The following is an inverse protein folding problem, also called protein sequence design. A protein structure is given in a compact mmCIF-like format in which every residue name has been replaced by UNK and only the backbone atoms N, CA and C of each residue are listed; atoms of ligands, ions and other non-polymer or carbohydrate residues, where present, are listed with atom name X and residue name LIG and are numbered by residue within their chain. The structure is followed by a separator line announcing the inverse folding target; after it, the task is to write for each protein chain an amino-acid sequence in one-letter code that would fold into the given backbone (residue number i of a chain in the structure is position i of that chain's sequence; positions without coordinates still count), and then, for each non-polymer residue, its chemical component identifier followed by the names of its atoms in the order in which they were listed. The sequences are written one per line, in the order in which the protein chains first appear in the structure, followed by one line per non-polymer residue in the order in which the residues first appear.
data_IF_939977521423
#
_entry.id   IF_939977521423
#
_cell.length_a   1.000
_cell.length_b   1.000
_cell.length_c   1.000
_cell.angle_alpha   90.00
_cell.angle_beta   90.00
_cell.angle_gamma   90.00
#
_symmetry.space_group_name_H-M   'P 1'
#
loop_
_entity.id
_entity.type
_entity.pdbx_description
1 polymer ?
#
# COMPACT_ATOMS: atom_id res chain seq x y z
N UNK A 1 -1.66 11.23 1.35
CA UNK A 1 -3.23 11.67 0.23
C UNK A 1 -2.76 12.10 -1.09
N UNK A 2 -3.34 11.70 -2.22
CA UNK A 2 -2.64 12.08 -3.72
C UNK A 2 -3.02 13.85 -4.06
N UNK A 3 -2.37 14.35 -4.96
CA UNK A 3 -2.84 15.18 -5.23
C UNK A 3 -4.25 15.17 -6.25
N UNK A 4 -5.56 15.50 -5.96
CA UNK A 4 -6.78 15.07 -6.78
C UNK A 4 -6.41 15.62 -8.17
N UNK A 5 -6.71 14.67 -9.02
CA UNK A 5 -6.47 15.23 -10.69
C UNK A 5 -5.12 15.52 -11.73
N UNK A 6 -4.03 15.04 -10.51
CA UNK A 6 -2.46 14.94 -10.86
C UNK A 6 -2.26 14.13 -11.74
N UNK A 7 -2.95 12.42 -11.42
CA UNK A 7 -2.49 11.73 -12.62
C UNK A 7 -3.45 12.04 -13.40
N UNK A 8 -4.72 12.15 -13.91
CA UNK A 8 -5.22 12.86 -14.81
C UNK A 8 -4.67 14.18 -15.94
N UNK A 9 -4.28 14.47 -14.81
CA UNK A 9 -3.48 16.01 -15.67
C UNK A 9 -1.94 15.48 -16.54
N UNK A 10 -1.10 14.72 -15.72
CA UNK A 10 -0.13 14.25 -15.88
C UNK A 10 -0.17 12.96 -17.40
N UNK A 11 -1.31 12.51 -17.23
CA UNK A 11 -1.86 11.34 -18.66
C UNK A 11 -2.20 12.56 -19.59
N UNK A 12 -2.87 13.36 -19.71
CA UNK A 12 -3.49 14.71 -20.60
C UNK A 12 -2.59 15.27 -20.98
N UNK A 13 -1.56 15.17 -20.15
CA UNK A 13 0.29 16.52 -20.73
C UNK A 13 1.37 15.52 -21.45
N UNK A 14 1.18 13.83 -21.39
CA UNK A 14 2.31 13.55 -22.48
C UNK A 14 3.71 13.29 -21.54
N UNK A 15 3.64 13.75 -20.35
CA UNK A 15 4.97 14.32 -19.46
C UNK A 15 4.92 12.81 -18.78
N UNK A 16 4.53 11.39 -18.69
CA UNK A 16 4.72 10.35 -18.24
C UNK A 16 5.45 9.42 -19.23
N UNK A 17 6.78 9.16 -19.08
CA UNK A 17 7.53 8.44 -19.97
C UNK A 17 7.33 7.36 -19.52
N UNK A 18 7.43 5.51 -20.41
CA UNK A 18 7.39 5.21 -19.17
C UNK A 18 8.66 4.66 -18.79
N UNK A 19 9.37 4.43 -17.60
CA UNK A 19 10.62 4.52 -17.21
C UNK A 19 10.84 2.66 -17.01
N UNK A 20 12.00 1.92 -17.52
CA UNK A 20 12.72 1.09 -17.19
C UNK A 20 13.31 0.77 -16.08
N UNK A 21 12.98 0.35 -14.92
CA UNK A 21 13.58 -0.14 -13.99
C UNK A 21 14.67 -1.29 -13.92
N UNK A 22 15.76 -0.85 -14.12
CA UNK A 22 17.37 -1.28 -14.11
C UNK A 22 18.17 -0.91 -13.36
N UNK A 23 19.19 -1.68 -12.24
CA UNK A 23 20.28 -1.34 -12.14
C UNK A 23 20.16 -0.15 -10.94
N UNK A 24 18.51 0.14 -10.23
CA UNK A 24 18.68 1.21 -9.81
C UNK A 24 17.92 0.61 -8.25
N UNK A 25 17.57 1.87 -7.07
CA UNK A 25 17.18 1.32 -5.72
C UNK A 25 15.90 2.35 -5.96
N UNK A 26 14.88 1.39 -5.48
CA UNK A 26 13.49 2.08 -5.34
C UNK A 26 12.98 2.20 -4.30
N UNK A 27 12.12 2.80 -3.60
CA UNK A 27 11.60 2.85 -2.47
C UNK A 27 10.15 2.38 -2.79
N UNK A 28 8.94 1.78 -2.25
CA UNK A 28 7.89 1.11 -2.26
C UNK A 28 7.26 1.74 -1.11
N UNK A 29 6.16 2.90 -1.46
CA UNK A 29 5.22 3.01 -0.33
C UNK A 29 4.20 1.51 0.43
N UNK A 30 4.51 1.35 1.16
CA UNK A 30 3.45 -0.19 2.11
C UNK A 30 2.44 -0.11 1.35
N UNK A 31 1.66 1.40 2.23
CA UNK A 31 0.29 1.07 2.00
C UNK A 31 -0.56 1.73 0.90
N UNK A 32 0.73 2.19 -0.32
CA UNK A 32 -0.25 1.95 -1.24
C UNK A 32 0.28 0.87 -2.06
N UNK A 33 1.16 -0.07 -1.88
CA UNK A 33 1.47 -1.09 -2.57
C UNK A 33 0.27 -1.82 -1.86
N UNK A 34 -0.40 -1.97 -0.91
CA UNK A 34 -1.67 -2.75 -0.07
C UNK A 34 -2.76 -2.54 -0.95
N UNK A 35 -2.60 -1.28 -0.81
CA UNK A 35 -4.21 -0.81 -1.78
C UNK A 35 -4.06 -0.95 -3.27
N UNK A 36 -2.81 -1.13 -4.02
CA UNK A 36 -3.03 -1.63 -5.17
C UNK A 36 -3.10 -3.08 -5.15
N UNK A 37 -2.70 -3.73 -4.66
CA UNK A 37 -2.68 -4.99 -5.05
C UNK A 37 -3.87 -5.43 -4.45
N UNK A 38 -4.76 -4.74 -4.07
CA UNK A 38 -6.21 -4.84 -3.25
C UNK A 38 -7.18 -4.66 -4.73
N UNK A 39 -6.72 -3.62 -5.20
CA UNK A 39 -7.08 -2.95 -6.34
C UNK A 39 -7.05 -4.29 -7.71
N UNK A 40 -6.05 -4.25 -7.86
CA UNK A 40 -5.37 -4.80 -9.31
C UNK A 40 -6.13 -6.17 -9.13
N UNK A 41 -6.29 -6.80 -8.09
CA UNK A 41 -6.88 -8.23 -7.96
C UNK A 41 -7.87 -8.65 -7.61
N UNK A 42 -8.71 -7.54 -7.51
CA UNK A 42 -9.58 -7.75 -7.28
C UNK A 42 -10.16 -8.08 -5.77
N UNK A 43 -9.30 -8.03 -4.50
CA UNK A 43 -9.45 -8.55 -3.24
C UNK A 43 -10.82 -7.90 -2.81
N UNK A 44 -11.49 -8.01 -1.55
CA UNK A 44 -11.93 -7.45 -0.15
C UNK A 44 -11.95 -6.58 0.34
N UNK A 45 -12.15 -5.59 -0.03
CA UNK A 45 -11.07 -3.86 0.69
C UNK A 45 -11.97 -3.95 1.67
N UNK A 46 -13.39 -4.23 2.07
CA UNK A 46 -13.90 -4.38 3.42
C UNK A 46 -14.10 -5.13 4.74
N UNK A 47 -14.18 -6.39 3.87
CA UNK A 47 -13.90 -7.42 4.64
C UNK A 47 -12.86 -8.63 5.50
N UNK A 48 -11.96 -8.13 3.95
CA UNK A 48 -10.41 -8.79 4.13
C UNK A 48 -10.70 -10.28 4.22
N UNK A 49 -9.75 -11.08 5.05
CA UNK A 49 -9.64 -12.37 5.06
C UNK A 49 -8.99 -13.29 3.81
N UNK A 50 -8.33 -12.31 2.60
CA UNK A 50 -8.00 -13.33 1.51
C UNK A 50 -6.73 -13.10 1.75
N UNK A 51 -6.08 -13.65 3.09
CA UNK A 51 -4.54 -13.48 2.92
C UNK A 51 -3.67 -13.81 2.03
N UNK A 52 -3.74 -15.25 1.84
CA UNK A 52 -3.35 -16.26 0.66
C UNK A 52 -3.03 -15.52 -0.46
N UNK A 53 -4.25 -14.64 -1.01
CA UNK A 53 -4.49 -14.62 -2.24
C UNK A 53 -3.64 -12.74 -2.71
N UNK A 54 -3.57 -12.44 -1.26
CA UNK A 54 -2.80 -11.09 -0.99
C UNK A 54 -1.42 -11.61 -0.83
N UNK A 55 -1.05 -12.76 0.11
CA UNK A 55 0.60 -12.88 0.13
C UNK A 55 1.19 -13.33 -1.61
N UNK A 56 0.43 -14.29 -1.72
CA UNK A 56 1.05 -13.99 -3.89
C UNK A 56 0.89 -13.02 -4.52
N UNK A 57 0.16 -12.49 -4.34
CA UNK A 57 0.21 -10.97 -5.18
C UNK A 57 1.38 -10.24 -5.12
N UNK A 58 1.51 -10.33 -3.51
CA UNK A 58 3.27 -9.20 -3.52
C UNK A 58 4.02 -9.79 -3.36
N UNK A 59 4.40 -11.26 -3.40
CA UNK A 59 5.43 -12.41 -4.05
C UNK A 59 5.35 -12.10 -5.68
N UNK A 60 4.53 -12.18 -6.02
CA UNK A 60 4.84 -11.95 -7.09
C UNK A 60 5.35 -10.31 -7.79
N UNK A 61 4.74 -9.66 -7.39
CA UNK A 61 5.28 -8.29 -7.61
C UNK A 61 6.86 -7.69 -7.19
N UNK A 62 7.01 -8.69 -6.03
CA UNK A 62 8.41 -7.89 -5.43
C UNK A 62 9.56 -9.22 -6.45
N UNK A 63 9.07 -10.30 -6.86
CA UNK A 63 9.84 -11.30 -8.05
C UNK A 63 10.19 -10.46 -9.02
N UNK A 64 8.56 -9.64 -9.94
CA UNK A 64 9.20 -8.85 -11.23
C UNK A 64 9.84 -7.65 -10.68
N UNK A 65 9.30 -6.90 -9.54
CA UNK A 65 10.63 -5.94 -9.45
C UNK A 65 12.20 -6.03 -9.32
N UNK A 66 12.58 -7.12 -8.58
CA UNK A 66 13.86 -7.34 -8.58
C UNK A 66 14.55 -8.32 -9.55
N UNK A 67 13.88 -8.60 -10.65
CA UNK A 67 14.53 -9.02 -12.09
C UNK A 67 15.82 -8.42 -12.63
N UNK A 68 15.67 -7.03 -12.38
CA UNK A 68 16.37 -6.10 -13.09
C UNK A 68 17.69 -5.57 -12.44
N UNK A 69 18.00 -6.49 -11.54
CA UNK A 69 18.95 -5.88 -10.17
C UNK A 69 18.56 -4.37 -9.74
N UNK A 70 17.38 -4.25 -9.40
CA UNK A 70 16.46 -3.35 -8.90
C UNK A 70 16.73 -3.48 -7.50
N UNK A 71 17.62 -2.73 -6.65
CA UNK A 71 17.72 -3.11 -4.86
C UNK A 71 15.77 -2.26 -4.36
N UNK A 72 15.15 -3.23 -3.99
CA UNK A 72 13.82 -2.63 -3.59
C UNK A 72 14.38 -2.64 -1.76
N UNK A 73 13.09 -1.38 -1.26
CA UNK A 73 13.45 -1.04 -0.07
C UNK A 73 11.88 -0.83 0.12
N UNK A 74 10.69 -1.36 1.08
CA UNK A 74 9.92 -1.38 1.67
C UNK A 74 9.63 0.03 2.56
N UNK A 75 9.01 0.94 2.63
CA UNK A 75 8.18 2.02 3.45
C UNK A 75 7.29 1.97 4.10
N UNK A 76 7.01 1.36 5.54
CA UNK A 76 5.95 1.17 6.12
C UNK A 76 5.58 2.37 6.72
N UNK A 77 4.32 3.19 6.87
CA UNK A 77 4.29 4.01 7.67
C UNK A 77 3.78 3.65 9.21
N UNK A 78 4.60 4.55 10.02
CA UNK A 78 4.58 3.78 11.43
C UNK A 78 3.49 4.29 12.15
N UNK A 79 3.57 4.90 13.80
CA UNK A 79 2.51 5.47 14.33
C UNK A 79 2.76 6.62 14.29
N UNK A 80 1.65 7.44 13.96
CA UNK A 80 1.54 8.72 13.88
C UNK A 80 1.15 9.40 15.21
N UNK A 81 1.86 10.44 15.44
CA UNK A 81 1.43 11.53 16.74
C UNK A 81 0.27 11.96 16.13
N UNK A 82 -0.91 12.06 16.73
CA UNK A 82 -2.14 11.96 16.56
C UNK A 82 -2.55 14.13 16.22
N UNK A 83 -1.24 14.70 16.86
CA UNK A 83 -1.51 16.12 16.94
C UNK A 83 -1.33 16.77 15.46
N UNK A 84 -1.22 15.79 14.89
CA UNK A 84 -0.54 16.45 13.67
C UNK A 84 -1.44 16.20 12.11
N UNK A 85 -1.82 15.03 12.56
CA UNK A 85 -2.72 14.17 11.20
C UNK A 85 -4.17 14.10 11.95
N UNK A 86 -4.98 14.39 12.95
CA UNK A 86 -6.18 14.02 13.47
C UNK A 86 -7.27 14.03 12.92
N UNK A 87 -7.53 15.36 12.16
CA UNK A 87 -9.09 16.02 11.86
C UNK A 87 -9.35 14.88 10.40
N UNK A 88 -7.65 14.83 9.29
CA UNK A 88 -8.19 13.43 7.91
C UNK A 88 -8.35 12.62 8.57
N UNK A 89 -7.72 11.79 9.39
CA UNK A 89 -8.24 10.54 9.84
C UNK A 89 -9.10 9.91 10.90
N UNK A 90 -9.04 10.54 11.21
CA UNK A 90 -10.64 10.51 12.23
C UNK A 90 -12.13 10.50 11.10
N UNK A 91 -11.37 11.30 10.22
CA UNK A 91 -12.77 11.95 9.57
C UNK A 91 -13.01 10.53 8.14
N UNK A 92 -11.94 10.27 7.90
CA UNK A 92 -11.66 9.01 7.17
C UNK A 92 -12.47 7.58 7.92
N UNK A 93 -12.20 7.71 9.29
CA UNK A 93 -12.28 6.56 10.02
C UNK A 93 -14.06 6.81 10.26
N UNK A 94 -14.64 7.58 10.65
CA UNK A 94 -15.79 8.12 10.70
C UNK A 94 -16.54 7.70 9.34
N UNK A 95 -16.09 8.25 8.28
CA UNK A 95 -16.69 7.73 6.88
C UNK A 95 -16.30 6.47 6.72
N UNK A 96 -15.43 5.69 7.47
CA UNK A 96 -15.34 4.56 6.79
C UNK A 96 -16.61 3.03 7.50
N UNK A 97 -16.46 4.01 9.33
CA UNK A 97 -17.64 2.82 10.00
C UNK A 97 -18.96 3.83 9.73
N UNK A 98 -19.13 5.13 9.27
CA UNK A 98 -20.99 5.69 8.88
C UNK A 98 -21.70 5.13 7.65
N UNK A 99 -20.70 4.31 6.75
CA UNK A 99 -21.00 3.82 5.13
C UNK A 99 -22.21 2.14 5.40
N UNK A 100 -21.76 1.74 6.44
CA UNK A 100 -22.39 0.37 6.37
C UNK A 100 -22.87 0.38 7.93
N UNK A 101 -24.56 -0.05 7.80
CA UNK A 101 -24.92 -0.17 9.25
C UNK A 101 -25.56 -1.49 10.00
N UNK A 102 -25.18 -1.83 8.42
CA UNK A 102 -25.50 -4.01 8.83
C UNK A 102 -25.03 -4.23 9.70
N UNK A 103 -22.94 -4.41 9.27
CA UNK A 103 -21.93 -5.22 10.04
C UNK A 103 -21.06 -4.65 10.15
N UNK A 104 -21.02 -3.53 10.97
CA UNK A 104 -19.91 -2.80 11.49
C UNK A 104 -18.73 -3.54 12.53
N UNK A 105 -18.26 -4.38 12.65
CA UNK A 105 -17.54 -5.28 13.33
C UNK A 105 -17.16 -5.82 12.27
N UNK A 106 -17.21 -6.02 11.17
CA UNK A 106 -15.92 -6.70 10.35
C UNK A 106 -15.54 -6.27 9.33
N UNK A 107 -15.65 -4.85 9.49
CA UNK A 107 -14.92 -3.86 8.69
C UNK A 107 -13.46 -3.75 9.12
N UNK A 108 -12.57 -4.02 8.72
CA UNK A 108 -10.99 -4.36 9.26
C UNK A 108 -10.10 -3.22 8.42
N UNK A 109 -9.69 -2.42 8.63
CA UNK A 109 -8.21 -1.29 8.43
C UNK A 109 -7.12 -2.70 7.73
N UNK A 110 -6.87 -2.76 6.44
CA UNK A 110 -6.01 -3.88 5.70
C UNK A 110 -4.95 -3.15 6.07
N UNK A 111 -4.65 -2.20 6.17
CA UNK A 111 -3.29 -1.49 6.07
C UNK A 111 -2.41 -2.04 7.38
N UNK A 112 -2.52 -2.20 8.21
CA UNK A 112 -1.71 -2.57 9.44
C UNK A 112 -1.42 -4.01 9.68
N UNK A 113 -2.43 -4.68 9.23
CA UNK A 113 -2.31 -6.26 9.03
C UNK A 113 -1.70 -7.18 7.83
N UNK A 114 -2.00 -6.32 6.91
CA UNK A 114 -1.26 -6.88 5.85
C UNK A 114 0.25 -6.21 5.73
N UNK A 115 0.81 -4.86 6.20
CA UNK A 115 1.63 -4.30 6.38
C UNK A 115 3.00 -5.29 6.95
N UNK A 116 2.49 -6.34 8.20
CA UNK A 116 3.26 -7.39 8.95
C UNK A 116 3.23 -8.53 8.00
N UNK A 117 2.44 -8.77 7.01
CA UNK A 117 2.06 -9.66 5.97
C UNK A 117 4.01 -9.65 4.83
N UNK A 118 3.66 -8.36 4.54
CA UNK A 118 4.70 -7.61 3.38
C UNK A 118 6.04 -7.55 4.51
N UNK A 119 6.06 -7.30 5.24
CA UNK A 119 7.29 -7.49 6.40
C UNK A 119 7.96 -8.23 6.38
N UNK A 120 7.10 -9.55 6.43
CA UNK A 120 7.42 -10.91 6.69
C UNK A 120 7.91 -11.27 5.06
N UNK A 121 7.76 -11.19 4.08
CA UNK A 121 7.87 -11.24 2.59
C UNK A 121 9.44 -10.99 2.21
N UNK A 122 9.47 -9.44 2.60
CA UNK A 122 10.52 -8.56 2.86
C UNK A 122 11.55 -9.57 3.16
N UNK A 123 11.55 -9.93 4.66
CA UNK A 123 12.67 -10.31 5.47
C UNK A 123 12.89 -11.83 4.55
N UNK A 124 11.78 -12.67 4.17
CA UNK A 124 12.50 -13.88 3.35
C UNK A 124 12.91 -13.57 2.08
N UNK A 125 12.80 -12.89 1.26
CA UNK A 125 13.22 -12.01 0.35
C UNK A 125 14.63 -11.04 0.48
N UNK A 126 15.07 -10.78 1.46
CA UNK A 126 16.52 -10.04 1.92
C UNK A 126 16.34 -8.98 1.38
N UNK A 127 14.58 -8.17 1.28
CA UNK A 127 14.09 -6.55 0.96
C UNK A 127 14.44 -5.87 2.71
N UNK A 128 14.90 -5.06 2.58
CA UNK A 128 14.68 -3.84 3.36
C UNK A 128 13.76 -3.19 4.20
N UNK A 129 12.86 -3.40 4.78
CA UNK A 129 11.64 -2.84 5.53
C UNK A 129 11.62 -1.87 6.72
N UNK A 130 11.27 -1.04 6.24
CA UNK A 130 11.37 0.37 7.39
C UNK A 130 9.75 0.60 7.78
N UNK A 131 10.07 1.25 9.10
CA UNK A 131 8.82 1.65 9.93
C UNK A 131 9.24 3.32 10.01
N UNK A 132 8.60 4.10 9.83
CA UNK A 132 8.71 5.57 9.59
C UNK A 132 8.36 6.22 10.97
N UNK A 133 8.83 6.82 11.57
CA UNK A 133 8.05 8.13 12.95
C UNK A 133 7.32 8.97 12.26
N UNK A 134 6.22 8.69 12.49
CA UNK A 134 5.05 9.41 11.18
C UNK A 134 4.53 10.72 11.60
#
# INVERSE_FOLDING_TARGET
MGIRGLTTYLGASNLGTGIVLEKCTVIVDCWALIHFIYQENELDRYYGGQSYFFHLAVQNFIRRLTRHSVKVIVMSDGAFKIETKEKTKMKRMNQFFERDTLYPYTRFSIEHYYSLIVSQICRENGIDFFVTSG
#
